data_IF_855765958813
#
_entry.id   IF_855765958813
#
_cell.length_a   1.000
_cell.length_b   1.000
_cell.length_c   1.000
_cell.angle_alpha   90.00
_cell.angle_beta   90.00
_cell.angle_gamma   90.00
#
_symmetry.space_group_name_H-M   'P 1'
#
loop_
_entity.id
_entity.type
_entity.pdbx_description
1 polymer ?
#
# COMPACT_ATOMS: atom_id res chain seq x y z
N UNK A 1 -3.22 10.90 40.44
CA UNK A 1 -2.05 10.37 39.03
C UNK A 1 -3.29 9.44 38.19
N UNK A 2 -3.82 10.20 37.23
CA UNK A 2 -4.63 9.96 36.25
C UNK A 2 -3.41 8.83 35.52
N UNK A 3 -3.77 7.49 35.45
CA UNK A 3 -2.84 6.71 34.43
C UNK A 3 -2.75 6.33 32.91
N UNK A 4 -1.53 6.96 32.66
CA UNK A 4 -1.34 7.66 31.36
C UNK A 4 -1.48 6.20 30.33
N UNK A 5 -1.46 5.19 30.48
CA UNK A 5 -2.40 4.12 29.76
C UNK A 5 -3.77 4.33 29.21
N UNK A 6 -4.19 4.82 30.27
CA UNK A 6 -5.76 5.51 30.14
C UNK A 6 -6.45 6.31 28.78
N UNK A 7 -5.58 7.38 28.89
CA UNK A 7 -5.25 8.19 28.50
C UNK A 7 -5.42 8.14 26.89
N UNK A 8 -4.28 7.36 26.81
CA UNK A 8 -3.77 6.47 25.48
C UNK A 8 -4.95 5.64 24.71
N UNK A 9 -5.26 4.93 25.48
CA UNK A 9 -7.13 4.06 25.38
C UNK A 9 -7.73 5.12 25.05
N UNK A 10 -7.84 6.30 25.61
CA UNK A 10 -9.02 7.52 25.31
C UNK A 10 -8.72 7.59 23.83
N UNK A 11 -7.74 7.97 23.42
CA UNK A 11 -6.69 8.91 22.65
C UNK A 11 -7.42 7.95 20.96
N UNK A 12 -7.05 6.93 21.30
CA UNK A 12 -7.67 5.60 20.06
C UNK A 12 -8.89 5.46 19.93
N UNK A 13 -9.57 5.53 21.12
CA UNK A 13 -11.27 5.40 20.95
C UNK A 13 -11.83 6.66 20.17
N UNK A 14 -11.39 8.05 20.29
CA UNK A 14 -11.39 8.87 19.50
C UNK A 14 -11.53 9.26 18.25
N UNK A 15 -10.83 8.40 17.69
CA UNK A 15 -10.70 8.57 16.52
C UNK A 15 -11.13 7.52 16.21
N UNK A 16 -12.11 6.27 16.03
CA UNK A 16 -13.24 5.30 15.97
C UNK A 16 -14.59 5.53 16.13
N UNK A 17 -14.45 6.90 16.02
CA UNK A 17 -16.41 7.21 15.98
C UNK A 17 -16.06 7.77 14.62
N UNK A 18 -17.12 6.88 13.76
CA UNK A 18 -17.33 7.26 12.54
C UNK A 18 -18.09 8.13 12.58
N UNK A 19 -17.88 8.77 11.88
CA UNK A 19 -19.27 10.10 11.64
C UNK A 19 -19.76 9.56 10.71
N UNK A 20 -21.04 9.72 10.93
CA UNK A 20 -22.22 9.30 10.12
C UNK A 20 -22.15 10.40 8.96
N UNK A 21 -21.09 10.84 8.29
CA UNK A 21 -21.26 11.23 6.80
C UNK A 21 -22.03 10.05 5.99
N UNK A 22 -23.16 10.40 5.62
CA UNK A 22 -23.84 9.73 4.10
C UNK A 22 -22.97 9.31 3.49
N UNK A 23 -22.94 8.47 3.38
CA UNK A 23 -21.93 7.76 2.45
C UNK A 23 -22.26 7.88 1.20
N UNK A 24 -22.19 9.14 0.32
CA UNK A 24 -23.37 9.11 -0.96
C UNK A 24 -22.70 8.07 -2.03
N UNK A 25 -24.24 7.71 -2.06
CA UNK A 25 -24.02 6.15 -3.00
C UNK A 25 -23.49 6.47 -4.30
N UNK A 26 -22.28 5.21 -4.45
CA UNK A 26 -21.26 5.38 -5.20
C UNK A 26 -22.59 4.40 -6.90
N UNK A 27 -23.25 4.30 -6.41
CA UNK A 27 -24.55 3.76 -7.52
C UNK A 27 -24.75 5.03 -8.48
N UNK A 28 -25.00 6.60 -7.67
CA UNK A 28 -25.04 7.70 -8.62
C UNK A 28 -23.74 8.11 -9.79
N UNK A 29 -22.79 7.95 -9.64
CA UNK A 29 -21.80 8.13 -10.70
C UNK A 29 -22.11 7.00 -12.26
N UNK A 30 -22.99 6.37 -11.90
CA UNK A 30 -23.47 5.22 -13.13
C UNK A 30 -24.10 6.01 -13.69
N UNK A 31 -25.66 6.21 -13.11
CA UNK A 31 -26.76 6.61 -13.71
C UNK A 31 -26.27 7.86 -14.11
N UNK A 32 -25.32 8.77 -13.58
CA UNK A 32 -24.89 10.35 -14.45
C UNK A 32 -24.51 10.24 -15.67
N UNK A 33 -23.09 8.75 -15.54
CA UNK A 33 -22.56 8.43 -16.69
C UNK A 33 -24.10 8.12 -18.16
N UNK A 34 -24.64 7.66 -17.81
CA UNK A 34 -25.94 6.73 -18.34
C UNK A 34 -26.64 7.99 -18.82
N UNK A 35 -27.03 9.23 -17.81
CA UNK A 35 -27.78 10.23 -18.55
C UNK A 35 -27.30 11.20 -19.16
N UNK A 36 -25.59 11.44 -19.18
CA UNK A 36 -25.29 11.88 -20.03
C UNK A 36 -24.62 11.92 -21.36
N UNK A 37 -24.46 9.95 -21.44
CA UNK A 37 -24.62 9.76 -23.05
C UNK A 37 -26.28 9.88 -23.35
N UNK A 38 -27.39 9.80 -22.98
CA UNK A 38 -28.78 9.85 -23.31
C UNK A 38 -28.76 11.49 -24.03
N UNK A 39 -28.20 12.53 -23.07
CA UNK A 39 -27.97 13.71 -22.87
C UNK A 39 -27.14 14.45 -24.38
N UNK A 40 -25.96 13.26 -24.46
CA UNK A 40 -24.71 13.62 -25.76
C UNK A 40 -25.31 13.18 -27.05
N UNK A 41 -26.67 12.38 -27.25
CA UNK A 41 -27.35 11.46 -28.65
C UNK A 41 -27.62 12.94 -29.38
N UNK A 42 -26.99 12.98 -30.47
CA UNK A 42 -27.01 14.69 -31.15
C UNK A 42 -28.70 14.31 -31.38
N UNK A 43 -29.18 15.22 -31.24
CA UNK A 43 -30.71 15.40 -31.59
C UNK A 43 -30.62 15.53 -33.21
N UNK A 44 -31.59 14.36 -33.78
CA UNK A 44 -31.83 14.56 -35.32
C UNK A 44 -31.66 15.81 -35.71
N UNK A 45 -30.17 16.23 -36.39
CA UNK A 45 -30.33 17.70 -36.91
C UNK A 45 -30.93 17.28 -38.47
N UNK A 46 -31.83 17.51 -38.98
CA UNK A 46 -32.40 17.81 -40.07
C UNK A 46 -31.51 18.47 -40.96
N UNK A 47 -30.38 17.40 -41.38
CA UNK A 47 -29.55 18.13 -42.35
C UNK A 47 -30.36 18.23 -43.98
N UNK A 48 -30.85 19.32 -44.01
CA UNK A 48 -31.47 20.29 -45.18
C UNK A 48 -29.58 20.33 -45.89
N UNK A 49 -28.95 19.41 -46.76
CA UNK A 49 -28.17 19.59 -48.35
C UNK A 49 -26.81 19.43 -47.77
N UNK A 50 -26.27 18.53 -47.75
CA UNK A 50 -24.67 18.48 -48.53
C UNK A 50 -24.92 16.60 -49.35
N UNK A 51 -24.66 17.26 -50.50
CA UNK A 51 -24.62 16.46 -51.38
C UNK A 51 -23.21 15.22 -51.50
N UNK A 52 -23.19 14.98 -50.62
CA UNK A 52 -22.25 13.78 -50.36
C UNK A 52 -22.28 12.29 -49.63
N UNK A 53 -24.04 12.07 -49.23
CA UNK A 53 -25.19 11.40 -48.37
C UNK A 53 -24.96 10.44 -49.86
N UNK A 54 -24.03 9.27 -50.46
CA UNK A 54 -24.81 8.28 -51.17
C UNK A 54 -25.37 7.45 -50.69
N UNK A 55 -26.50 7.26 -50.68
CA UNK A 55 -26.97 5.84 -51.17
C UNK A 55 -27.02 5.10 -50.02
N UNK A 56 -27.69 5.02 -48.56
CA UNK A 56 -28.22 3.80 -47.73
C UNK A 56 -28.99 3.60 -48.27
N UNK A 57 -29.16 2.68 -48.71
CA UNK A 57 -30.22 1.79 -49.82
C UNK A 57 -31.15 0.75 -48.48
N UNK A 58 -32.23 1.48 -48.60
CA UNK A 58 -32.93 0.53 -47.04
C UNK A 58 -33.01 -0.75 -47.15
N UNK A 59 -32.62 -1.20 -48.12
CA UNK A 59 -32.77 -2.84 -48.34
C UNK A 59 -31.35 -3.89 -47.65
N UNK A 60 -30.29 -3.05 -47.04
CA UNK A 60 -29.84 -4.07 -46.49
C UNK A 60 -30.07 -4.10 -45.08
N UNK A 61 -30.80 -3.79 -44.44
CA UNK A 61 -31.17 -3.87 -42.82
C UNK A 61 -32.35 -5.32 -43.09
N UNK A 62 -32.41 -6.08 -44.21
CA UNK A 62 -32.89 -7.42 -44.46
C UNK A 62 -31.81 -8.59 -44.14
N UNK A 63 -30.60 -8.13 -44.04
CA UNK A 63 -29.75 -8.92 -44.01
C UNK A 63 -28.70 -9.01 -43.34
N UNK A 64 -28.92 -8.89 -42.35
CA UNK A 64 -28.69 -8.78 -40.73
C UNK A 64 -28.30 -10.33 -39.85
N UNK A 65 -29.32 -10.70 -40.35
CA UNK A 65 -29.61 -12.26 -39.26
C UNK A 65 -28.63 -13.77 -40.24
N UNK A 66 -28.07 -13.12 -41.01
CA UNK A 66 -27.15 -13.82 -41.82
C UNK A 66 -25.85 -13.79 -41.70
N UNK A 67 -25.16 -15.24 -40.63
CA UNK A 67 -23.25 -14.34 -40.54
C UNK A 67 -22.78 -14.24 -42.09
N UNK A 68 -22.96 -14.14 -42.74
CA UNK A 68 -22.33 -13.33 -43.88
C UNK A 68 -22.61 -12.10 -44.03
N UNK A 69 -23.85 -11.26 -43.47
CA UNK A 69 -23.87 -10.17 -43.12
C UNK A 69 -22.98 -9.55 -42.42
N UNK A 70 -22.39 -9.76 -41.48
CA UNK A 70 -21.57 -9.68 -40.05
C UNK A 70 -20.47 -9.57 -40.68
N UNK A 71 -19.63 -10.58 -41.62
CA UNK A 71 -18.54 -9.88 -42.05
C UNK A 71 -18.24 -8.44 -42.95
N UNK A 72 -19.80 -7.94 -43.63
CA UNK A 72 -19.37 -6.93 -43.99
C UNK A 72 -19.80 -5.69 -42.76
N UNK A 73 -19.74 -5.92 -41.61
CA UNK A 73 -19.87 -4.60 -40.72
C UNK A 73 -18.41 -3.81 -40.72
N UNK A 74 -18.31 -2.88 -41.01
CA UNK A 74 -17.02 -2.23 -41.04
C UNK A 74 -16.24 -2.56 -39.33
N UNK A 75 -15.11 -3.05 -39.73
CA UNK A 75 -14.34 -3.21 -38.06
C UNK A 75 -14.85 -2.48 -37.59
N UNK A 76 -14.93 -2.64 -36.00
CA UNK A 76 -15.16 -2.05 -34.55
C UNK A 76 -14.45 -1.13 -34.80
N UNK A 77 -13.98 0.11 -35.07
CA UNK A 77 -13.37 0.66 -34.91
C UNK A 77 -13.05 1.02 -33.05
N UNK A 78 -11.50 0.82 -32.86
CA UNK A 78 -10.76 0.46 -31.09
C UNK A 78 -11.39 2.26 -31.05
N UNK A 79 -12.14 1.86 -30.17
CA UNK A 79 -12.70 3.56 -29.12
C UNK A 79 -11.70 3.33 -28.28
N UNK A 80 -11.11 3.87 -27.96
CA UNK A 80 -10.25 3.73 -26.98
C UNK A 80 -10.60 4.95 -25.87
N UNK A 81 -11.35 4.62 -24.94
CA UNK A 81 -12.23 4.93 -23.85
C UNK A 81 -11.16 5.19 -22.55
N UNK A 82 -10.47 6.12 -22.40
CA UNK A 82 -10.12 6.76 -21.76
C UNK A 82 -10.81 7.14 -20.36
N UNK A 83 -10.51 5.74 -19.44
CA UNK A 83 -10.98 5.90 -18.03
C UNK A 83 -10.03 6.97 -17.58
N UNK A 84 -10.63 7.62 -16.51
CA UNK A 84 -10.10 8.30 -15.57
C UNK A 84 -9.67 7.98 -14.46
N UNK A 85 -8.81 8.01 -13.98
CA UNK A 85 -7.92 7.24 -12.93
C UNK A 85 -8.85 7.97 -11.47
N UNK A 86 -9.84 6.79 -10.43
CA UNK A 86 -10.18 7.49 -9.47
C UNK A 86 -9.73 8.24 -7.87
N UNK A 87 -8.48 7.95 -7.73
CA UNK A 87 -7.55 9.08 -6.99
C UNK A 87 -6.62 9.08 -8.01
N UNK A 88 -6.38 10.21 -8.95
CA UNK A 88 -4.83 10.30 -8.95
C UNK A 88 -4.15 10.93 -8.00
N UNK A 89 -2.95 10.55 -7.90
CA UNK A 89 -2.06 11.03 -7.14
C UNK A 89 -0.63 12.04 -7.47
N UNK A 90 -0.43 12.56 -8.70
CA UNK A 90 0.43 13.02 -9.13
C UNK A 90 0.08 14.57 -8.60
N UNK A 91 1.58 15.24 -8.35
CA UNK A 91 1.39 16.08 -7.36
C UNK A 91 1.00 16.30 -6.01
N UNK A 92 0.64 15.12 -5.29
CA UNK A 92 -0.33 14.58 -3.74
C UNK A 92 0.43 14.45 -3.06
N UNK A 93 0.22 14.70 -1.80
CA UNK A 93 1.30 13.75 -0.74
C UNK A 93 0.79 12.83 -0.13
N UNK A 94 1.11 11.76 0.59
CA UNK A 94 0.56 11.15 1.06
C UNK A 94 1.12 11.25 2.83
N UNK A 95 0.06 10.85 3.60
CA UNK A 95 0.66 10.68 5.07
C UNK A 95 -0.05 9.15 5.57
N UNK A 96 0.91 8.22 5.76
CA UNK A 96 0.62 7.00 6.30
C UNK A 96 0.40 6.55 7.27
N UNK A 97 -0.48 5.72 8.61
CA UNK A 97 -0.07 5.72 9.57
C UNK A 97 -0.51 4.08 9.83
N UNK A 98 0.17 3.26 10.36
CA UNK A 98 -0.28 1.81 10.52
C UNK A 98 0.61 1.09 11.54
N UNK A 99 0.26 -0.33 11.61
CA UNK A 99 0.75 -1.03 12.67
C UNK A 99 1.69 -2.12 11.28
N UNK A 100 2.71 -2.66 11.98
CA UNK A 100 3.69 -3.77 11.67
C UNK A 100 3.90 -4.68 12.78
N UNK A 101 4.22 -5.88 12.13
CA UNK A 101 5.00 -6.99 12.45
C UNK A 101 6.44 -7.82 11.97
N UNK A 102 7.16 -8.24 12.29
CA UNK A 102 8.20 -8.70 11.83
C UNK A 102 7.46 -10.04 11.63
N UNK A 103 7.69 -10.82 10.60
CA UNK A 103 7.32 -12.17 10.75
C UNK A 103 8.70 -13.47 10.60
N UNK A 104 9.62 -12.96 10.27
CA UNK A 104 10.88 -13.87 10.02
C UNK A 104 11.57 -14.08 11.45
N UNK A 105 11.23 -13.70 12.23
CA UNK A 105 11.78 -13.42 13.65
C UNK A 105 11.50 -15.34 14.37
N UNK A 106 12.84 -16.04 14.91
CA UNK A 106 12.53 -17.32 15.03
C UNK A 106 12.46 -17.15 16.97
N UNK A 107 13.26 -15.81 17.57
CA UNK A 107 13.68 -16.09 18.70
C UNK A 107 12.63 -14.71 19.48
N UNK A 108 12.13 -14.09 18.61
CA UNK A 108 11.33 -12.49 19.02
C UNK A 108 9.74 -12.10 18.46
N UNK A 109 9.19 -11.94 19.25
CA UNK A 109 7.93 -11.44 18.64
C UNK A 109 8.29 -10.13 18.68
N UNK A 110 8.32 -9.09 17.43
CA UNK A 110 8.81 -7.56 17.08
C UNK A 110 7.40 -7.16 16.42
N UNK A 111 6.90 -6.55 16.86
CA UNK A 111 5.69 -5.64 16.20
C UNK A 111 5.90 -3.47 16.58
N UNK A 112 5.04 -3.33 16.09
CA UNK A 112 5.27 -1.96 16.58
C UNK A 112 4.26 -1.17 15.40
N UNK A 113 4.55 0.83 15.25
CA UNK A 113 3.66 1.44 15.18
C UNK A 113 4.88 2.17 13.82
N UNK A 114 3.97 2.35 12.52
CA UNK A 114 4.98 2.36 11.16
C UNK A 114 3.83 4.05 10.77
N UNK A 115 4.81 5.39 10.29
CA UNK A 115 4.38 6.36 10.15
C UNK A 115 5.57 6.43 8.61
N UNK A 116 4.35 6.82 7.32
CA UNK A 116 4.98 7.26 6.13
C UNK A 116 4.47 8.50 5.66
N UNK A 117 5.69 9.61 5.09
CA UNK A 117 5.31 10.38 4.69
C UNK A 117 5.67 10.54 2.87
N UNK A 118 4.62 10.43 2.18
CA UNK A 118 5.15 10.07 0.65
C UNK A 118 4.65 11.74 -0.18
N UNK A 119 5.82 11.97 -1.28
CA UNK A 119 4.64 12.51 -2.18
C UNK A 119 5.22 11.78 -3.53
N UNK A 120 4.36 12.04 -4.23
CA UNK A 120 3.86 11.67 -5.73
C UNK A 120 4.13 12.70 -6.59
N UNK A 121 5.34 12.42 -7.44
CA UNK A 121 5.88 13.21 -8.16
C UNK A 121 5.39 13.13 -9.86
N UNK A 122 4.72 11.83 -9.81
CA UNK A 122 3.91 11.30 -11.30
C UNK A 122 2.94 10.27 -10.91
N UNK A 123 2.03 9.98 -11.68
CA UNK A 123 1.05 8.67 -11.28
C UNK A 123 2.23 7.58 -10.72
N UNK A 124 3.10 7.32 -11.33
CA UNK A 124 4.07 5.88 -11.11
C UNK A 124 5.04 6.38 -10.55
N UNK A 125 5.49 7.89 -9.83
CA UNK A 125 7.01 7.99 -9.31
C UNK A 125 6.86 8.79 -8.13
N UNK A 126 7.09 8.13 -6.99
CA UNK A 126 6.99 9.05 -5.75
C UNK A 126 8.16 8.77 -4.82
N UNK A 127 8.20 9.76 -3.90
CA UNK A 127 9.25 9.36 -3.28
C UNK A 127 8.29 9.25 -1.46
N UNK A 128 9.33 8.38 -0.81
CA UNK A 128 8.67 8.17 0.56
C UNK A 128 9.59 8.02 1.76
N UNK A 129 9.18 9.00 3.23
CA UNK A 129 10.02 8.67 4.33
C UNK A 129 9.49 8.15 5.11
N UNK A 130 10.55 6.60 5.56
CA UNK A 130 9.78 5.49 6.37
C UNK A 130 9.89 5.92 7.98
N UNK A 131 9.10 5.97 9.26
CA UNK A 131 9.60 5.55 10.58
C UNK A 131 8.95 4.67 11.25
N UNK A 132 9.58 3.36 11.77
CA UNK A 132 8.89 2.50 12.03
C UNK A 132 9.74 2.63 13.55
N UNK A 133 8.49 2.57 14.32
CA UNK A 133 8.77 2.01 16.36
C UNK A 133 8.25 0.60 16.63
N UNK A 134 9.42 0.23 16.68
CA UNK A 134 9.40 -1.16 16.84
C UNK A 134 9.43 -1.94 18.91
N UNK A 135 8.79 -2.38 19.34
CA UNK A 135 8.85 -3.12 20.57
C UNK A 135 8.87 -4.68 20.50
N UNK A 136 9.82 -5.03 21.20
CA UNK A 136 10.10 -6.66 21.03
C UNK A 136 10.15 -7.08 22.27
N UNK A 137 9.21 -8.23 22.18
CA UNK A 137 9.05 -9.47 23.54
C UNK A 137 9.70 -10.65 22.94
N UNK A 138 10.05 -11.77 23.92
CA UNK A 138 10.74 -12.72 23.44
C UNK A 138 9.55 -14.01 24.01
N UNK A 139 9.78 -14.70 22.41
CA UNK A 139 8.55 -16.10 22.15
C UNK A 139 8.91 -16.96 23.60
N UNK A 140 7.95 -17.48 23.95
CA UNK A 140 8.12 -18.51 24.98
C UNK A 140 8.93 -19.48 24.79
N UNK A 141 8.62 -19.89 23.19
CA UNK A 141 9.70 -21.43 23.14
C UNK A 141 11.69 -20.70 23.69
N UNK A 142 11.81 -19.37 23.14
CA UNK A 142 12.92 -19.01 23.47
C UNK A 142 13.11 -18.50 25.08
N UNK A 143 12.34 -18.61 26.06
CA UNK A 143 12.81 -17.86 27.33
C UNK A 143 12.26 -19.57 27.62
N UNK A 144 11.69 -20.84 27.34
CA UNK A 144 11.85 -21.67 27.88
C UNK A 144 13.19 -22.20 27.71
N UNK A 145 13.91 -22.08 26.80
CA UNK A 145 14.92 -22.51 26.20
C UNK A 145 16.71 -21.65 27.28
N UNK A 146 16.04 -20.81 27.62
CA UNK A 146 16.92 -19.99 28.71
C UNK A 146 16.93 -20.46 29.73
N UNK A 147 15.56 -20.80 30.31
CA UNK A 147 15.48 -21.36 31.97
C UNK A 147 15.62 -22.46 32.04
N UNK A 148 15.53 -23.71 31.17
CA UNK A 148 15.92 -24.61 30.89
C UNK A 148 16.87 -25.52 30.32
N UNK A 149 17.71 -24.62 29.64
CA UNK A 149 18.65 -25.21 29.04
C UNK A 149 19.88 -24.51 29.46
N UNK A 150 19.69 -22.93 29.92
CA UNK A 150 20.70 -22.34 30.31
C UNK A 150 21.48 -21.15 29.00
N UNK A 151 20.24 -21.05 27.64
CA UNK A 151 21.18 -21.02 26.17
C UNK A 151 20.71 -19.31 26.72
N UNK A 152 21.59 -18.34 26.47
CA UNK A 152 21.61 -17.01 26.93
C UNK A 152 21.41 -16.36 25.22
N UNK A 153 20.17 -15.24 25.25
CA UNK A 153 19.67 -14.86 24.36
C UNK A 153 20.22 -13.54 23.98
N UNK A 154 21.05 -12.85 25.03
CA UNK A 154 22.01 -11.62 24.62
C UNK A 154 22.67 -11.22 23.66
N UNK A 155 22.96 -11.87 23.35
CA UNK A 155 23.63 -12.38 21.97
C UNK A 155 22.99 -11.93 20.52
N UNK A 156 21.83 -11.65 20.58
CA UNK A 156 20.67 -11.52 19.53
C UNK A 156 20.50 -10.14 19.40
N UNK A 157 20.72 -9.49 18.53
CA UNK A 157 20.53 -8.29 17.88
C UNK A 157 18.67 -7.91 17.16
N UNK A 158 17.62 -7.70 18.20
CA UNK A 158 16.93 -7.37 17.19
C UNK A 158 16.47 -5.95 16.93
N UNK A 159 15.45 -5.29 16.37
CA UNK A 159 15.67 -3.54 15.74
C UNK A 159 14.29 -3.22 16.31
N UNK A 160 14.81 -1.97 16.90
CA UNK A 160 14.23 -1.22 17.85
C UNK A 160 13.18 0.08 17.17
N UNK A 161 13.86 1.05 16.23
CA UNK A 161 13.46 1.65 15.25
C UNK A 161 14.13 1.51 13.56
N UNK A 162 13.39 2.01 12.85
CA UNK A 162 13.99 2.06 11.48
C UNK A 162 13.39 3.53 11.02
N UNK A 163 14.08 4.50 10.74
CA UNK A 163 14.46 5.65 10.01
C UNK A 163 15.07 5.68 8.18
N UNK A 164 14.28 5.77 7.33
CA UNK A 164 14.74 5.78 6.14
C UNK A 164 13.95 6.43 4.82
N UNK A 165 14.69 6.62 3.95
CA UNK A 165 13.87 7.35 2.72
C UNK A 165 13.98 6.17 1.20
N UNK A 166 12.75 6.61 0.61
CA UNK A 166 12.68 5.22 -0.44
C UNK A 166 12.14 5.91 -1.61
N UNK A 167 12.51 5.34 -2.77
CA UNK A 167 11.71 5.55 -4.05
C UNK A 167 10.62 4.37 -4.40
N UNK A 168 9.41 5.35 -4.46
CA UNK A 168 8.54 4.27 -5.18
C UNK A 168 7.78 4.52 -6.16
N UNK A 169 7.59 3.19 -6.90
CA UNK A 169 7.47 3.06 -8.28
C UNK A 169 6.18 2.18 -8.18
N UNK A 170 4.95 2.77 -8.86
CA UNK A 170 3.46 2.15 -9.07
C UNK A 170 3.78 1.83 -10.51
N UNK A 171 3.89 1.03 -10.83
CA UNK A 171 3.77 0.41 -12.10
C UNK A 171 1.96 0.23 -12.66
N UNK A 172 1.14 -1.10 -11.56
CA UNK A 172 0.26 -1.03 -12.16
C UNK A 172 -1.19 -1.13 -11.49
N UNK A 173 -1.71 -0.22 -12.11
CA UNK A 173 -3.06 0.66 -11.44
C UNK A 173 -4.36 -0.65 -11.72
N UNK A 174 -5.16 -1.02 -11.33
CA UNK A 174 -6.34 -2.36 -11.30
C UNK A 174 -7.89 -1.55 -10.99
N UNK A 175 -8.21 -2.51 -11.08
CA UNK A 175 -9.77 -2.48 -10.40
C UNK A 175 -10.53 -3.75 -10.23
N UNK A 176 -11.00 -3.97 -8.69
CA UNK A 176 -11.37 -5.23 -8.40
C UNK A 176 -13.33 -4.90 -7.86
N UNK A 177 -13.75 -6.03 -8.07
CA UNK A 177 -15.40 -5.78 -7.57
C UNK A 177 -15.02 -6.57 -5.72
N UNK A 178 -15.12 -5.75 -5.11
CA UNK A 178 -15.12 -6.73 -3.43
C UNK A 178 -16.69 -6.58 -3.39
N UNK A 179 -16.96 -8.17 -2.96
CA UNK A 179 -18.21 -8.46 -2.01
C UNK A 179 -19.14 -8.55 -3.62
N UNK A 180 -18.94 -8.41 -4.86
CA UNK A 180 -19.79 -8.80 -6.03
C UNK A 180 -20.64 -7.14 -5.80
N UNK A 181 -20.18 -6.41 -5.29
CA UNK A 181 -21.82 -4.88 -4.97
C UNK A 181 -20.79 -3.20 -5.30
N UNK A 182 -19.14 -3.57 -5.37
CA UNK A 182 -18.44 -1.99 -4.67
C UNK A 182 -17.16 -2.36 -5.86
N UNK A 183 -16.80 -1.60 -6.72
CA UNK A 183 -15.63 -1.77 -7.36
C UNK A 183 -14.66 -0.36 -6.77
N UNK A 184 -13.46 -1.20 -5.99
CA UNK A 184 -12.61 -0.97 -5.34
C UNK A 184 -11.17 -0.60 -6.49
N UNK A 185 -10.72 0.54 -6.86
CA UNK A 185 -9.55 0.88 -7.78
C UNK A 185 -8.30 0.39 -6.69
N UNK A 186 -7.25 -0.09 -7.44
CA UNK A 186 -6.16 -0.36 -6.20
C UNK A 186 -4.84 -0.20 -7.44
N UNK A 187 -3.68 0.09 -6.62
CA UNK A 187 -2.73 0.86 -7.09
C UNK A 187 -1.43 -0.68 -6.61
N UNK A 188 -0.57 -1.47 -7.50
CA UNK A 188 0.13 -2.40 -6.59
C UNK A 188 1.56 -1.24 -7.13
N UNK A 189 2.67 -1.24 -5.62
CA UNK A 189 4.07 -0.49 -6.08
C UNK A 189 4.86 -1.50 -5.62
N UNK A 190 6.00 -0.67 -6.11
CA UNK A 190 7.77 -1.54 -4.93
C UNK A 190 8.19 -0.30 -4.45
N UNK A 191 8.95 -0.40 -3.62
CA UNK A 191 9.86 0.81 -3.26
C UNK A 191 11.05 0.05 -2.66
N UNK A 192 12.21 0.97 -2.67
CA UNK A 192 13.43 0.31 -2.38
C UNK A 192 14.09 1.87 -1.92
N UNK A 193 14.61 1.55 -1.31
CA UNK A 193 15.93 2.88 -0.23
C UNK A 193 16.82 2.57 0.68
N UNK A 194 17.03 3.23 1.28
CA UNK A 194 18.39 3.31 2.10
C UNK A 194 17.71 4.00 3.24
N UNK A 195 18.31 3.66 4.69
CA UNK A 195 17.81 4.43 5.91
C UNK A 195 18.83 3.62 7.04
N UNK A 196 18.57 3.90 7.81
CA UNK A 196 19.12 3.31 9.43
C UNK A 196 18.29 2.50 10.53
N UNK A 197 18.62 1.62 10.82
CA UNK A 197 18.13 0.61 12.11
C UNK A 197 18.85 1.02 13.07
N UNK A 198 18.05 0.95 14.20
CA UNK A 198 18.62 1.17 15.64
C UNK A 198 18.19 -0.22 16.20
N UNK A 199 19.45 -1.04 16.49
CA UNK A 199 19.14 -2.19 16.93
C UNK A 199 19.36 -2.48 18.64
N UNK A 200 18.61 -3.51 19.50
CA UNK A 200 19.16 -3.36 21.05
C UNK A 200 20.05 -3.38 21.26
N UNK A 201 21.32 -3.41 21.03
CA UNK A 201 22.43 -3.20 21.01
C UNK A 201 23.07 -1.64 21.31
N UNK A 202 21.71 -0.84 20.96
CA UNK A 202 22.43 0.81 20.63
C UNK A 202 23.03 1.43 19.71
N UNK A 203 23.38 0.67 18.81
CA UNK A 203 23.89 0.60 17.59
C UNK A 203 22.91 0.90 16.30
N UNK A 204 23.42 2.05 15.90
CA UNK A 204 22.54 2.65 14.50
C UNK A 204 23.34 2.03 13.41
N UNK A 205 22.73 1.19 11.99
CA UNK A 205 23.38 0.35 11.08
C UNK A 205 22.24 0.66 9.84
N UNK A 206 23.46 0.96 8.98
CA UNK A 206 22.88 1.37 7.61
C UNK A 206 21.99 0.02 7.39
N UNK A 207 21.15 0.39 6.44
CA UNK A 207 19.71 -0.60 5.96
C UNK A 207 19.55 -0.16 4.68
N UNK A 208 19.15 -1.24 3.84
CA UNK A 208 18.84 -1.53 2.44
C UNK A 208 17.35 -1.48 2.74
N UNK A 209 16.25 -0.93 2.31
CA UNK A 209 14.78 -1.33 2.52
C UNK A 209 14.25 -1.33 1.18
N UNK A 210 13.69 -3.05 0.70
CA UNK A 210 12.94 -3.31 -0.13
C UNK A 210 11.25 -3.44 0.02
N UNK A 211 10.10 -2.92 -0.52
CA UNK A 211 8.85 -3.17 0.00
C UNK A 211 8.19 -3.31 -1.39
N UNK A 212 7.28 -4.42 -1.47
CA UNK A 212 5.82 -4.44 -2.02
C UNK A 212 4.57 -4.29 -1.30
N UNK A 213 4.04 -3.49 -1.89
CA UNK A 213 2.41 -3.91 -1.65
C UNK A 213 1.53 -2.99 -2.38
N UNK A 214 0.14 -2.96 -1.99
CA UNK A 214 -0.78 -2.47 -2.34
C UNK A 214 -1.58 -1.41 -1.91
N UNK A 215 -2.31 -0.19 -2.25
CA UNK A 215 -3.17 0.76 -2.13
C UNK A 215 -4.51 0.78 -2.57
N UNK A 216 -5.15 0.37 -1.82
CA UNK A 216 -6.67 0.17 -2.01
C UNK A 216 -7.40 1.45 -1.87
N UNK A 217 -7.95 2.45 -2.99
CA UNK A 217 -8.47 3.69 -2.64
C UNK A 217 -10.17 3.08 -2.54
N UNK A 218 -10.18 3.60 -1.12
CA UNK A 218 -11.53 3.72 -0.44
C UNK A 218 -12.57 5.02 -0.85
N UNK A 219 -11.62 6.44 -0.96
CA UNK A 219 -11.91 7.75 -1.06
C UNK A 219 -11.20 8.34 -2.42
N UNK A 220 -11.49 9.13 -2.64
CA UNK A 220 -10.81 10.42 -3.20
C UNK A 220 -9.62 10.78 -2.68
N UNK A 221 -9.20 11.02 -0.85
CA UNK A 221 -8.56 11.42 0.21
C UNK A 221 -7.76 9.98 0.78
N UNK A 222 -8.65 8.90 1.17
CA UNK A 222 -8.01 7.67 1.77
C UNK A 222 -7.82 6.98 1.45
N UNK A 223 -7.41 5.94 1.57
CA UNK A 223 -6.63 4.02 0.80
C UNK A 223 -6.20 3.17 2.24
N UNK A 224 -7.00 2.41 2.22
CA UNK A 224 -6.27 1.45 2.93
C UNK A 224 -5.16 0.58 2.36
N UNK A 225 -3.85 0.34 2.73
CA UNK A 225 -2.49 0.02 2.21
C UNK A 225 -2.03 -1.37 3.22
N UNK A 226 -1.36 -2.22 2.76
CA UNK A 226 -0.57 -3.24 2.99
C UNK A 226 0.50 -3.78 2.29
N UNK A 227 1.71 -3.96 3.16
CA UNK A 227 2.88 -4.08 2.07
C UNK A 227 3.86 -4.60 3.19
N UNK A 228 4.92 -5.69 1.86
CA UNK A 228 5.72 -6.80 3.01
C UNK A 228 6.87 -5.94 2.61
N UNK A 229 7.88 -5.74 3.52
CA UNK A 229 9.34 -4.88 3.47
C UNK A 229 10.28 -5.92 3.89
N UNK A 230 11.37 -5.81 2.89
CA UNK A 230 12.60 -6.02 3.51
C UNK A 230 13.63 -5.70 4.16
N UNK A 231 14.10 -5.25 5.20
CA UNK A 231 15.28 -4.70 5.71
C UNK A 231 16.64 -5.41 5.87
N UNK A 232 17.40 -5.40 5.32
CA UNK A 232 19.05 -5.79 5.15
C UNK A 232 19.85 -4.96 5.88
N UNK A 233 20.26 -5.22 6.86
CA UNK A 233 21.10 -4.60 7.65
C UNK A 233 22.34 -5.21 8.54
N UNK A 234 23.57 -4.42 8.75
CA UNK A 234 24.65 -5.49 9.51
C UNK A 234 24.45 -4.73 11.26
N UNK A 235 24.98 -5.53 12.20
CA UNK A 235 24.51 -5.51 13.37
C UNK A 235 25.93 -6.25 13.86
N UNK A 236 26.44 -5.07 15.09
CA UNK A 236 27.26 -6.20 15.86
C UNK A 236 26.93 -7.02 16.89
N UNK A 237 27.45 -8.20 17.10
CA UNK A 237 26.60 -8.63 18.55
C UNK A 237 27.70 -9.35 19.22
N UNK A 238 27.75 -8.90 20.24
CA UNK A 238 28.90 -9.35 21.61
C UNK A 238 28.18 -10.45 22.14
N UNK A 239 29.05 -11.74 21.83
CA UNK A 239 29.40 -12.81 22.33
C UNK A 239 30.38 -13.11 23.60
N UNK A 240 29.13 -13.59 24.79
CA UNK A 240 30.36 -13.74 25.91
C UNK A 240 31.09 -15.21 25.86
N UNK A 241 32.65 -14.80 26.27
CA UNK A 241 33.16 -16.25 26.07
C UNK A 241 33.02 -16.49 27.66
N UNK A 242 32.97 -18.08 27.67
CA UNK A 242 32.88 -18.61 28.64
C UNK A 242 33.89 -19.63 28.91
N UNK A 243 34.33 -19.83 30.16
CA UNK A 243 35.29 -20.48 30.33
C UNK A 243 34.59 -22.19 30.48
N UNK A 244 35.37 -23.16 30.83
CA UNK A 244 34.55 -24.48 31.49
C UNK A 244 34.26 -24.83 32.78
N UNK A 245 34.30 -23.53 33.33
CA UNK A 245 33.55 -23.14 34.38
C UNK A 245 32.06 -22.72 34.52
N UNK A 246 32.21 -21.62 32.94
CA UNK A 246 31.23 -21.20 33.24
C UNK A 246 31.10 -19.78 33.14
N UNK A 247 32.05 -19.17 33.48
CA UNK A 247 32.86 -17.68 34.12
C UNK A 247 32.55 -16.80 32.86
N UNK A 248 32.58 -15.98 32.67
CA UNK A 248 32.87 -15.06 31.78
C UNK A 248 34.01 -14.42 31.26
N UNK A 249 35.08 -14.70 30.97
CA UNK A 249 36.53 -14.64 30.68
C UNK A 249 36.89 -13.55 29.46
N UNK A 250 35.74 -13.53 28.63
CA UNK A 250 35.52 -12.01 27.46
C UNK A 250 34.34 -12.19 26.57
N UNK A 251 34.80 -11.09 25.91
CA UNK A 251 34.02 -10.94 25.24
C UNK A 251 34.39 -10.44 23.68
N UNK A 252 33.67 -11.29 22.67
CA UNK A 252 33.88 -11.10 21.50
C UNK A 252 33.08 -10.53 20.48
N UNK A 253 33.58 -9.17 19.51
CA UNK A 253 32.32 -8.94 18.81
C UNK A 253 32.45 -9.74 17.27
N UNK A 254 31.40 -9.61 17.24
CA UNK A 254 31.24 -10.28 15.63
C UNK A 254 29.64 -9.59 15.06
N UNK A 255 30.19 -8.90 13.58
CA UNK A 255 29.34 -8.28 12.70
C UNK A 255 28.40 -9.56 12.11
N UNK A 256 27.23 -9.52 12.34
CA UNK A 256 26.20 -10.19 11.18
C UNK A 256 25.21 -9.79 10.47
N UNK A 257 25.29 -10.27 9.59
CA UNK A 257 23.75 -9.99 8.56
C UNK A 257 22.76 -9.85 8.81
N UNK A 258 22.13 -9.45 9.06
CA UNK A 258 20.24 -9.94 9.76
C UNK A 258 19.50 -8.85 8.53
N UNK A 259 18.03 -9.96 8.42
CA UNK A 259 17.30 -9.52 7.74
C UNK A 259 15.97 -10.17 8.39
N UNK A 260 15.27 -8.69 8.12
CA UNK A 260 13.59 -8.76 9.10
C UNK A 260 12.66 -8.63 7.72
N UNK A 261 11.18 -9.33 7.99
CA UNK A 261 10.52 -9.02 6.94
C UNK A 261 9.38 -8.74 7.92
N UNK A 262 8.68 -7.39 7.20
CA UNK A 262 7.90 -6.60 8.14
C UNK A 262 6.23 -7.26 7.06
N UNK A 263 5.55 -7.31 7.67
CA UNK A 263 3.85 -7.23 7.35
C UNK A 263 3.74 -5.92 8.07
N UNK A 264 2.99 -4.91 7.12
CA UNK A 264 2.84 -3.83 7.39
C UNK A 264 1.07 -3.49 7.10
N UNK A 265 0.25 -2.92 7.45
CA UNK A 265 -1.24 -2.46 7.38
C UNK A 265 -1.60 -1.51 8.02
N UNK A 266 -2.10 -0.84 6.93
CA UNK A 266 -2.47 0.98 7.57
C UNK A 266 -3.64 1.45 7.11
N UNK A 267 -3.77 2.66 6.91
CA UNK A 267 -4.49 3.69 6.39
C UNK A 267 -3.90 4.65 5.50
N UNK A 268 -3.61 5.15 4.65
CA UNK A 268 -3.18 6.65 3.68
C UNK A 268 -3.89 7.26 3.85
N UNK A 269 -3.73 8.86 4.01
CA UNK A 269 -4.38 10.18 3.79
C UNK A 269 -3.47 10.61 2.32
N UNK A 270 -4.66 11.29 1.44
CA UNK A 270 -3.87 11.93 0.33
C UNK A 270 -4.34 13.44 0.10
N UNK A 271 -3.16 14.41 0.37
CA UNK A 271 -3.27 15.80 0.25
C UNK A 271 -2.85 16.58 -1.10
N UNK A 272 -3.64 17.31 -1.30
CA UNK A 272 -5.06 17.79 -1.25
C UNK A 272 -5.75 17.27 -2.21
N UNK A 273 -6.80 17.14 -2.03
CA UNK A 273 -8.27 16.39 -2.75
C UNK A 273 -7.88 16.23 -3.88
N UNK A 274 -8.06 15.31 -4.48
CA UNK A 274 -8.18 14.88 -5.69
C UNK A 274 -9.07 16.06 -6.67
N UNK A 275 -8.74 17.02 -7.15
CA UNK A 275 -9.75 17.66 -8.47
C UNK A 275 -9.70 16.85 -9.82
N UNK A 276 -10.35 16.56 -10.47
CA UNK A 276 -10.48 16.62 -11.69
C UNK A 276 -10.41 17.69 -12.80
N UNK A 277 -9.19 17.93 -13.69
CA UNK A 277 -9.24 18.90 -14.37
C UNK A 277 -10.20 18.41 -15.99
#
# INVERSE_FOLDING_TARGET
MLNRKLIAFLLISAMLTPGLSKAQDAGDDVDVIEVEVNKSAPKKQTIENSAAAKNYNTEDEKNTTDFKGLANLAPFQEISIIQKRFMPKTGRFELFGGGTIVTNDPFFNTMGGVLKAGYFLTETWGVELNYFGLTTTQRESTRELENNNGVSTESLAYPKSYMGADLMWVPIYGKMTWFNNRIVPFDLYFSGGYGMTETSTNQSSGTIHVAAGQIFSLTKSVAFRWDFSWNFYNATVTNKIKDNMGNVTGTTKSDNNFNNLFLTVGVSWFFPEATYR
#
